data_IF_193904249542
#
_entry.id   IF_193904249542
#
_cell.length_a   1.000
_cell.length_b   1.000
_cell.length_c   1.000
_cell.angle_alpha   90.00
_cell.angle_beta   90.00
_cell.angle_gamma   90.00
#
_symmetry.space_group_name_H-M   'P 1'
#
loop_
_entity.id
_entity.type
_entity.pdbx_description
1 polymer ?
#
# COMPACT_ATOMS: atom_id res chain seq x y z
N UNK A 1 19.13 29.14 5.06
CA UNK A 1 20.11 28.85 6.53
C UNK A 1 19.11 28.05 7.72
N UNK A 2 17.80 28.38 7.36
CA UNK A 2 16.61 27.22 8.44
C UNK A 2 17.22 26.23 8.46
N UNK A 3 17.61 25.38 7.00
CA UNK A 3 18.15 24.02 6.98
C UNK A 3 19.01 23.49 8.23
N UNK A 4 20.19 24.46 7.89
CA UNK A 4 21.11 24.28 8.74
C UNK A 4 20.35 23.47 10.53
N UNK A 5 19.40 23.95 11.17
CA UNK A 5 18.82 23.98 12.19
C UNK A 5 18.32 22.69 12.18
N UNK A 6 17.52 22.81 11.19
CA UNK A 6 16.51 21.87 11.12
C UNK A 6 17.34 20.10 11.03
N UNK A 7 17.89 20.15 10.40
CA UNK A 7 18.74 18.61 9.96
C UNK A 7 19.06 18.05 11.25
N UNK A 8 19.79 18.53 12.22
CA UNK A 8 20.37 18.04 13.48
C UNK A 8 19.27 17.70 14.40
N UNK A 9 17.68 18.35 14.43
CA UNK A 9 16.73 17.93 14.60
C UNK A 9 16.31 16.63 14.28
N UNK A 10 15.72 16.88 12.93
CA UNK A 10 15.40 15.87 12.30
C UNK A 10 16.41 14.68 12.41
N UNK A 11 17.35 14.53 12.56
CA UNK A 11 18.33 13.20 12.70
C UNK A 11 18.47 12.72 14.02
N UNK A 12 17.85 13.81 15.55
CA UNK A 12 17.42 12.94 16.72
C UNK A 12 15.75 12.27 16.84
N UNK A 13 15.35 13.13 15.87
CA UNK A 13 13.50 12.01 15.67
C UNK A 13 13.93 10.46 14.85
N UNK A 14 14.79 10.54 13.63
CA UNK A 14 14.98 9.31 12.95
C UNK A 14 15.39 8.59 14.17
N UNK A 15 16.51 8.57 14.64
CA UNK A 15 17.18 7.94 16.04
C UNK A 15 16.53 7.20 16.67
N UNK A 16 15.60 8.26 17.44
CA UNK A 16 14.66 7.87 18.51
C UNK A 16 13.15 6.98 17.64
N UNK A 17 12.92 7.36 16.87
CA UNK A 17 11.77 6.71 15.92
C UNK A 17 12.71 5.16 15.46
N UNK A 18 13.23 5.23 15.76
CA UNK A 18 14.14 3.65 15.11
C UNK A 18 14.04 3.08 16.14
N UNK A 19 14.24 3.40 17.47
CA UNK A 19 14.36 3.05 18.93
C UNK A 19 12.65 2.17 19.38
N UNK A 20 11.89 3.76 19.12
CA UNK A 20 10.82 3.48 19.12
C UNK A 20 10.27 2.50 18.28
N UNK A 21 10.16 2.34 17.36
CA UNK A 21 9.73 0.44 16.68
C UNK A 21 10.25 -0.35 16.50
N UNK A 22 11.59 -0.56 17.48
CA UNK A 22 12.19 -1.29 17.71
C UNK A 22 11.90 -2.11 19.35
N UNK A 23 11.36 -1.19 19.82
CA UNK A 23 10.05 -1.57 20.89
C UNK A 23 9.00 -2.79 20.36
N UNK A 24 8.69 -4.03 21.72
CA UNK A 24 7.17 -4.68 21.47
C UNK A 24 6.40 -3.59 21.47
N UNK A 25 5.41 -3.78 20.49
CA UNK A 25 4.42 -3.30 20.78
C UNK A 25 3.58 -3.34 22.00
N UNK A 26 3.00 -2.15 22.43
CA UNK A 26 2.22 -2.09 23.56
C UNK A 26 1.96 -2.51 24.03
N UNK A 27 1.14 -3.55 25.06
CA UNK A 27 -0.04 -4.56 25.29
C UNK A 27 -1.34 -3.78 24.93
N UNK A 28 -2.02 -4.02 23.70
CA UNK A 28 -3.35 -2.97 23.11
C UNK A 28 -3.14 -2.42 22.57
N UNK A 29 -1.81 -2.21 21.66
CA UNK A 29 -1.54 -1.21 19.83
C UNK A 29 -2.20 -2.35 19.05
N UNK A 30 -3.69 -1.33 18.52
CA UNK A 30 -3.93 -1.67 17.90
C UNK A 30 -4.25 -1.62 16.34
N UNK A 31 -2.89 -1.04 16.42
CA UNK A 31 -1.99 -0.65 14.77
C UNK A 31 -0.84 -1.40 14.22
N UNK A 32 -1.00 -2.56 13.51
CA UNK A 32 -0.31 -3.37 12.69
C UNK A 32 0.42 -2.17 11.77
N UNK A 33 0.10 -1.13 11.70
CA UNK A 33 1.16 -0.79 10.53
C UNK A 33 1.54 0.98 11.47
N UNK A 34 2.86 1.29 11.49
CA UNK A 34 3.08 2.61 11.71
C UNK A 34 3.32 3.47 10.41
N UNK A 35 3.33 4.95 11.09
CA UNK A 35 3.80 5.74 9.50
C UNK A 35 5.26 5.90 9.25
N UNK A 36 5.70 6.28 8.00
CA UNK A 36 6.84 6.40 8.09
C UNK A 36 7.51 7.87 9.04
N UNK A 37 8.71 7.74 9.55
CA UNK A 37 9.57 8.66 10.37
C UNK A 37 8.94 10.30 9.69
N UNK A 38 8.92 10.19 8.18
CA UNK A 38 8.92 11.46 7.54
C UNK A 38 7.28 12.09 7.77
N UNK A 39 6.19 11.13 7.83
CA UNK A 39 4.80 11.59 8.27
C UNK A 39 4.56 11.79 10.13
N UNK A 40 5.56 11.69 10.82
CA UNK A 40 5.72 11.33 11.86
C UNK A 40 6.29 13.03 12.41
N UNK A 41 8.07 13.65 11.54
CA UNK A 41 7.84 14.40 11.97
C UNK A 41 7.20 15.66 11.00
N UNK A 42 6.30 15.31 10.29
CA UNK A 42 4.79 16.54 10.23
C UNK A 42 3.85 16.68 11.10
N UNK A 43 3.39 15.96 12.40
CA UNK A 43 2.67 15.77 13.50
C UNK A 43 2.94 16.98 14.07
N UNK A 44 1.93 17.50 14.59
CA UNK A 44 2.12 19.02 14.85
C UNK A 44 3.21 19.06 16.05
N UNK A 45 3.27 18.30 17.24
CA UNK A 45 4.02 18.36 18.28
C UNK A 45 5.81 18.39 17.88
N UNK A 46 5.63 17.04 16.69
CA UNK A 46 6.95 16.95 16.66
C UNK A 46 7.49 17.70 15.40
N UNK A 47 6.78 18.80 14.38
CA UNK A 47 6.86 19.72 13.60
C UNK A 47 7.81 20.77 14.59
N UNK A 48 7.24 21.16 15.56
CA UNK A 48 7.25 22.41 16.22
C UNK A 48 8.42 22.34 17.48
N UNK A 49 8.30 21.27 17.29
CA UNK A 49 10.03 21.17 18.18
C UNK A 49 11.17 20.83 16.87
N UNK A 50 10.63 20.50 15.92
CA UNK A 50 11.98 20.29 14.77
C UNK A 50 11.81 22.12 13.92
N UNK A 51 10.75 22.81 13.90
CA UNK A 51 10.59 24.36 13.61
C UNK A 51 10.99 24.82 14.99
N UNK A 52 11.39 24.76 15.97
CA UNK A 52 11.46 25.89 17.07
C UNK A 52 12.71 26.83 16.84
N UNK A 53 12.82 28.20 17.11
CA UNK A 53 13.74 28.93 17.41
C UNK A 53 14.99 28.19 17.37
N UNK A 54 16.51 28.90 16.07
CA UNK A 54 17.49 28.28 16.38
C UNK A 54 18.20 28.15 17.65
N UNK A 55 18.13 28.91 18.33
CA UNK A 55 18.84 29.24 19.88
C UNK A 55 18.64 28.10 20.91
N UNK A 56 17.25 27.68 19.96
CA UNK A 56 16.85 26.57 21.40
C UNK A 56 17.58 25.37 21.01
N UNK A 57 17.91 24.81 21.90
CA UNK A 57 19.17 23.14 22.34
C UNK A 57 17.92 22.33 22.62
N UNK A 58 18.14 21.69 21.18
CA UNK A 58 17.27 20.19 21.14
C UNK A 58 18.13 18.96 21.50
N UNK A 59 17.53 18.59 22.11
CA UNK A 59 18.29 17.21 22.65
C UNK A 59 16.66 15.97 22.62
N UNK A 60 17.15 14.71 22.91
CA UNK A 60 16.12 13.49 22.87
C UNK A 60 15.00 14.01 23.75
N UNK A 61 15.45 14.54 24.78
CA UNK A 61 14.25 14.41 26.21
C UNK A 61 13.13 15.47 25.11
N UNK A 62 13.55 16.44 23.95
CA UNK A 62 12.47 17.39 23.80
C UNK A 62 11.68 16.80 23.06
N UNK A 63 11.79 15.69 22.45
CA UNK A 63 10.44 14.48 22.18
C UNK A 63 10.01 13.90 22.76
N UNK A 64 10.00 13.62 24.33
CA UNK A 64 9.14 12.69 25.49
C UNK A 64 8.07 12.60 24.71
N UNK A 65 7.56 13.99 25.12
CA UNK A 65 6.08 14.36 25.60
C UNK A 65 5.74 13.72 23.93
N UNK A 66 6.19 14.24 23.45
CA UNK A 66 5.61 14.11 21.64
C UNK A 66 5.19 12.40 21.63
N UNK A 67 6.07 12.19 21.90
CA UNK A 67 6.14 10.11 21.35
C UNK A 67 5.44 9.70 22.74
N UNK A 68 4.56 9.97 23.31
CA UNK A 68 4.07 9.84 24.50
C UNK A 68 2.34 9.65 23.84
N UNK A 69 2.16 10.61 23.03
CA UNK A 69 0.92 11.28 22.36
C UNK A 69 0.52 10.56 21.01
N UNK A 70 2.18 9.80 20.26
CA UNK A 70 2.43 9.08 19.26
C UNK A 70 1.14 7.98 18.92
N UNK A 71 0.96 7.57 19.60
CA UNK A 71 -0.05 6.36 19.26
C UNK A 71 -1.58 7.24 18.57
N UNK A 72 -1.61 8.14 19.40
CA UNK A 72 -2.91 9.05 19.44
C UNK A 72 -3.22 9.70 17.56
N UNK A 73 -1.83 10.21 17.68
CA UNK A 73 -1.49 10.60 15.97
C UNK A 73 -1.80 9.59 14.74
N UNK A 74 -1.36 8.39 15.50
CA UNK A 74 -1.36 7.15 14.44
C UNK A 74 -2.78 7.05 13.56
N UNK A 75 -3.35 7.04 15.03
CA UNK A 75 -4.57 6.54 14.52
C UNK A 75 -5.14 7.62 13.52
N UNK A 76 -5.10 9.37 13.95
CA UNK A 76 -5.82 9.93 13.12
C UNK A 76 -5.46 9.99 12.13
N UNK A 77 -3.66 9.98 11.80
CA UNK A 77 -3.06 9.60 10.24
C UNK A 77 -3.91 8.47 9.71
N UNK A 78 -4.08 7.43 10.10
CA UNK A 78 -4.53 6.07 9.39
C UNK A 78 -5.40 6.09 9.10
N UNK A 79 -6.73 7.28 9.86
CA UNK A 79 -8.46 7.35 9.45
C UNK A 79 -8.40 8.45 8.69
N UNK A 80 -7.20 9.20 8.46
CA UNK A 80 -7.50 10.50 7.44
C UNK A 80 -6.88 9.15 6.18
N UNK A 81 -6.40 8.64 6.03
CA UNK A 81 -5.68 7.59 5.10
C UNK A 81 -6.77 7.12 4.10
N UNK A 82 -7.42 6.29 5.45
CA UNK A 82 -8.37 5.41 4.92
C UNK A 82 -9.62 6.18 4.24
N UNK A 83 -10.22 7.37 5.28
CA UNK A 83 -11.21 8.29 4.97
C UNK A 83 -10.92 8.90 2.94
N UNK A 84 -9.65 9.31 2.80
CA UNK A 84 -8.99 9.89 1.52
C UNK A 84 -9.15 9.01 0.67
N UNK A 85 -8.50 7.40 0.99
CA UNK A 85 -8.48 6.10 -0.24
C UNK A 85 -10.07 5.68 -0.30
N UNK A 86 -10.88 5.52 0.37
CA UNK A 86 -12.30 5.43 0.30
C UNK A 86 -13.06 6.31 -0.12
N UNK A 87 -12.60 7.48 -0.27
CA UNK A 87 -13.23 8.84 -0.90
C UNK A 87 -13.13 9.00 -2.47
N UNK A 88 -11.74 7.56 -3.26
CA UNK A 88 -11.52 7.59 -4.51
C UNK A 88 -12.25 6.57 -4.86
N UNK A 89 -12.98 5.31 -4.30
CA UNK A 89 -14.20 4.47 -4.47
C UNK A 89 -14.91 4.93 -5.22
N UNK A 90 -14.82 4.57 -6.49
CA UNK A 90 -16.13 5.13 -7.48
C UNK A 90 -16.51 4.07 -8.46
N UNK A 91 -17.46 3.10 -7.92
CA UNK A 91 -18.21 1.93 -8.08
C UNK A 91 -18.72 2.09 -9.35
N UNK A 92 -18.68 1.79 -11.17
CA UNK A 92 -19.70 2.24 -11.76
C UNK A 92 -21.16 1.85 -11.78
N UNK A 93 -21.90 3.23 -11.98
CA UNK A 93 -23.35 2.65 -12.22
C UNK A 93 -23.56 2.46 -13.53
N UNK A 94 -22.95 2.26 -14.37
CA UNK A 94 -23.96 1.35 -16.05
C UNK A 94 -23.55 0.01 -15.90
N UNK A 95 -23.95 -0.66 -14.75
CA UNK A 95 -23.83 -2.16 -14.26
C UNK A 95 -25.10 -2.48 -13.54
N UNK A 96 -26.15 -2.05 -13.50
CA UNK A 96 -27.39 -2.31 -12.64
C UNK A 96 -27.98 -2.68 -13.80
N UNK A 97 -28.64 -4.05 -13.76
CA UNK A 97 -30.39 -4.24 -13.53
C UNK A 97 -31.03 -3.12 -12.73
N UNK A 98 -31.93 -2.49 -12.85
CA UNK A 98 -32.47 -0.98 -12.40
C UNK A 98 -32.92 -1.45 -10.95
N UNK A 99 -33.04 -2.50 -10.58
CA UNK A 99 -34.21 -2.35 -9.03
C UNK A 99 -32.77 -2.93 -7.79
N UNK A 100 -31.53 -2.56 -7.86
CA UNK A 100 -30.83 -3.14 -6.86
C UNK A 100 -30.29 -1.96 -6.07
N UNK A 101 -30.67 -1.79 -4.94
CA UNK A 101 -30.43 -0.75 -3.60
C UNK A 101 -29.17 -0.38 -3.83
N UNK A 102 -28.74 0.98 -3.48
CA UNK A 102 -27.68 1.48 -3.12
C UNK A 102 -26.62 1.20 -2.37
N UNK A 103 -24.86 0.97 -2.09
CA UNK A 103 -24.14 0.09 -1.35
C UNK A 103 -24.61 0.34 -0.08
N UNK A 104 -24.86 -0.34 0.67
CA UNK A 104 -25.11 -0.07 2.52
C UNK A 104 -23.91 0.23 2.90
N UNK A 105 -22.79 0.89 2.38
CA UNK A 105 -21.59 0.93 3.17
C UNK A 105 -21.41 1.74 3.89
N UNK A 106 -21.47 2.04 5.32
CA UNK A 106 -21.40 3.25 5.76
C UNK A 106 -20.27 3.55 6.62
N UNK A 107 -19.07 3.26 6.34
CA UNK A 107 -17.78 3.84 6.82
C UNK A 107 -17.00 3.59 6.05
N UNK A 108 -15.92 4.24 6.12
CA UNK A 108 -14.51 4.34 4.97
C UNK A 108 -13.99 2.74 5.05
N UNK A 109 -14.46 2.20 6.13
CA UNK A 109 -13.42 1.34 5.99
C UNK A 109 -14.30 0.01 4.86
N UNK A 110 -15.68 0.45 5.14
CA UNK A 110 -16.47 -0.85 4.82
C UNK A 110 -16.02 -0.45 3.19
N UNK A 111 -15.91 0.40 2.51
CA UNK A 111 -15.48 0.86 1.07
C UNK A 111 -14.46 0.08 0.89
N UNK A 112 -12.82 0.50 2.00
CA UNK A 112 -12.02 -0.17 1.91
C UNK A 112 -11.97 -1.79 1.55
N UNK A 113 -12.78 -2.46 2.40
CA UNK A 113 -13.08 -3.83 2.47
C UNK A 113 -13.60 -4.76 1.06
N UNK A 114 -14.42 -3.97 0.09
CA UNK A 114 -14.71 -4.11 -1.13
C UNK A 114 -13.84 -4.58 -1.92
N UNK A 115 -13.87 -5.95 -2.40
CA UNK A 115 -13.02 -6.79 -3.76
C UNK A 115 -12.28 -5.78 -4.51
N UNK A 116 -13.13 -4.47 -4.96
CA UNK A 116 -13.05 -3.73 -6.24
C UNK A 116 -12.62 -2.26 -5.65
N UNK A 117 -11.84 -2.60 -4.38
CA UNK A 117 -11.45 -0.99 -3.61
C UNK A 117 -10.32 -1.54 -4.07
N UNK A 118 -9.81 -1.28 -5.29
CA UNK A 118 -7.96 -1.52 -6.07
C UNK A 118 -7.68 -0.38 -6.25
N UNK A 119 -6.94 0.35 -6.06
CA UNK A 119 -5.49 1.33 -6.29
C UNK A 119 -4.66 1.20 -7.55
N UNK A 120 -4.83 1.54 -8.56
CA UNK A 120 -3.56 1.94 -9.27
C UNK A 120 -2.74 3.16 -8.96
N UNK A 121 -1.21 2.69 -9.05
CA UNK A 121 -0.11 4.08 -8.51
C UNK A 121 0.24 4.54 -9.80
N UNK A 122 0.52 5.66 -9.85
CA UNK A 122 0.97 6.75 -10.79
C UNK A 122 2.60 5.87 -11.39
N UNK A 123 2.94 5.43 -10.90
CA UNK A 123 4.39 4.68 -11.62
C UNK A 123 4.36 3.09 -11.78
N UNK A 124 2.84 2.85 -12.09
CA UNK A 124 2.62 1.49 -12.62
C UNK A 124 1.84 0.60 -11.30
N UNK A 125 1.33 -0.81 -11.76
CA UNK A 125 1.15 -1.75 -10.57
C UNK A 125 -0.23 -1.09 -9.86
N UNK A 126 -0.78 -2.13 -9.19
CA UNK A 126 -2.29 -1.96 -8.25
C UNK A 126 -1.95 -2.12 -7.44
N UNK A 127 -2.61 -2.11 -5.93
CA UNK A 127 -2.82 -2.76 -4.62
C UNK A 127 -4.15 -2.58 -4.06
N UNK A 128 -4.51 -3.29 -2.77
CA UNK A 128 -5.66 -2.95 -2.30
C UNK A 128 -5.37 -2.69 -0.83
N UNK A 129 -6.29 -2.19 0.01
CA UNK A 129 -6.03 -2.09 1.53
C UNK A 129 -5.72 -2.97 2.05
N UNK A 130 -4.85 -3.13 3.26
CA UNK A 130 -3.90 -2.14 3.53
C UNK A 130 -2.53 -2.00 2.54
N UNK A 131 -2.42 -3.02 1.85
CA UNK A 131 -1.09 -2.95 1.28
C UNK A 131 -0.51 -1.67 0.32
N UNK A 132 -1.72 -1.18 -0.35
CA UNK A 132 -1.64 0.41 -1.28
C UNK A 132 -1.03 1.45 0.43
N UNK A 133 -1.25 1.04 1.80
CA UNK A 133 -0.36 2.55 2.65
C UNK A 133 1.26 1.52 2.35
N UNK A 134 1.84 0.88 2.34
CA UNK A 134 3.23 0.21 3.12
C UNK A 134 4.01 0.55 1.82
N UNK A 135 4.76 1.42 2.30
CA UNK A 135 6.28 1.56 1.22
C UNK A 135 6.31 0.26 0.02
N UNK A 136 5.96 0.05 -0.17
CA UNK A 136 6.27 -0.87 -1.78
C UNK A 136 7.51 -0.50 -2.19
N UNK A 137 8.60 -1.13 -2.80
CA UNK A 137 9.80 -0.92 -2.90
C UNK A 137 10.32 0.13 -4.05
N UNK A 138 10.93 1.37 -3.84
CA UNK A 138 12.18 2.36 -4.66
C UNK A 138 11.10 3.45 -5.82
N UNK A 139 9.64 3.11 -5.77
CA UNK A 139 8.63 3.84 -6.94
C UNK A 139 7.83 4.09 -6.50
N UNK A 140 6.73 4.08 -5.34
CA UNK A 140 5.37 4.10 -4.37
C UNK A 140 5.58 4.75 -3.30
N UNK A 141 4.90 5.79 -2.83
CA UNK A 141 4.61 6.65 -2.36
C UNK A 141 5.75 7.36 -0.76
N UNK A 142 6.37 6.35 -0.69
CA UNK A 142 7.50 6.79 0.13
C UNK A 142 8.51 6.54 -0.13
N UNK A 143 9.08 6.52 -1.51
CA UNK A 143 10.81 6.25 -1.97
C UNK A 143 10.60 7.46 -2.94
N UNK A 144 11.48 8.58 -3.37
CA UNK A 144 12.12 8.60 -4.61
C UNK A 144 13.45 8.55 -5.15
N UNK A 145 13.75 7.40 -5.91
CA UNK A 145 14.71 7.29 -6.50
C UNK A 145 15.20 8.80 -7.17
N UNK A 146 15.76 9.36 -6.56
CA UNK A 146 17.17 10.00 -7.09
C UNK A 146 16.79 11.45 -8.15
N UNK A 147 15.57 12.29 -7.85
CA UNK A 147 15.71 13.60 -8.61
C UNK A 147 14.40 14.96 -8.41
N UNK A 148 15.51 15.33 -6.99
CA UNK A 148 14.46 16.65 -6.80
C UNK A 148 15.35 17.13 -6.97
N UNK A 149 15.01 18.02 -7.61
CA UNK A 149 15.61 19.57 -8.28
C UNK A 149 15.89 20.20 -6.75
N UNK A 150 17.73 20.68 -6.91
CA UNK A 150 18.31 20.67 -5.86
C UNK A 150 18.21 21.73 -5.34
N UNK A 151 16.88 22.57 -4.94
CA UNK A 151 16.94 23.92 -4.26
C UNK A 151 16.12 24.17 -3.39
N UNK A 152 14.86 22.61 -3.22
CA UNK A 152 13.78 23.24 -2.70
C UNK A 152 13.71 22.91 -0.94
N UNK A 153 13.43 23.97 -0.09
CA UNK A 153 13.81 23.10 1.55
C UNK A 153 13.02 21.65 1.85
N UNK A 154 12.17 21.69 1.31
CA UNK A 154 11.35 20.41 1.61
C UNK A 154 11.99 19.14 1.08
N UNK A 155 12.44 18.89 0.09
CA UNK A 155 13.81 18.51 -0.53
C UNK A 155 15.01 17.95 0.68
N UNK A 156 15.07 18.95 1.27
CA UNK A 156 16.30 18.37 2.41
C UNK A 156 16.01 17.36 3.38
N UNK A 157 14.87 17.51 3.76
CA UNK A 157 14.10 16.90 4.48
C UNK A 157 14.09 15.63 3.94
N UNK A 158 13.22 15.33 3.01
CA UNK A 158 13.28 14.51 2.09
C UNK A 158 14.32 13.64 1.88
N UNK A 159 15.33 13.97 1.74
CA UNK A 159 16.78 13.49 1.66
C UNK A 159 17.30 12.87 3.13
N UNK A 160 17.06 13.16 4.03
CA UNK A 160 17.63 13.05 5.19
C UNK A 160 17.24 11.54 5.62
N UNK A 161 14.99 11.69 5.37
CA UNK A 161 14.30 10.99 5.63
C UNK A 161 14.64 10.11 4.80
N UNK A 162 15.12 9.84 3.54
CA UNK A 162 14.59 8.68 2.24
C UNK A 162 13.46 9.07 2.00
N UNK A 163 12.59 9.86 2.15
CA UNK A 163 11.16 9.07 1.79
C UNK A 163 10.84 10.56 2.33
N UNK A 164 8.95 10.59 1.81
CA UNK A 164 8.49 11.79 1.21
C UNK A 164 7.15 11.64 2.55
N UNK A 165 6.21 12.59 2.83
CA UNK A 165 5.06 12.10 4.06
C UNK A 165 4.28 11.56 2.58
N UNK A 166 3.33 10.52 3.08
CA UNK A 166 2.33 9.83 2.95
C UNK A 166 1.61 10.56 2.30
N UNK A 167 1.04 10.79 0.77
CA UNK A 167 -0.29 11.55 0.15
C UNK A 167 -0.42 10.98 -0.97
N UNK A 168 -1.99 11.29 -1.48
CA UNK A 168 -2.57 10.41 -2.65
C UNK A 168 -2.21 11.53 -3.80
N UNK A 169 -1.53 12.35 -3.85
CA UNK A 169 -0.81 13.52 -4.95
C UNK A 169 0.66 14.32 -4.28
N UNK A 170 1.31 14.29 -5.85
CA UNK A 170 2.28 14.86 -5.55
C UNK A 170 2.67 16.45 -4.72
N UNK A 171 3.80 17.28 -4.89
CA UNK A 171 3.44 18.60 -4.51
C UNK A 171 3.05 19.48 -5.37
N UNK A 172 2.81 18.71 -7.28
CA UNK A 172 1.80 19.71 -7.74
C UNK A 172 0.91 19.68 -7.98
N UNK A 173 0.15 18.65 -6.74
CA UNK A 173 -1.07 18.33 -7.14
C UNK A 173 -1.72 16.93 -8.16
N UNK A 174 -0.55 16.60 -8.84
CA UNK A 174 -1.22 15.76 -9.72
C UNK A 174 -1.20 14.01 -9.34
N UNK A 175 -2.56 13.66 -9.10
CA UNK A 175 -2.86 12.26 -8.13
C UNK A 175 -1.69 11.39 -8.85
N UNK A 176 -1.38 10.63 -7.93
CA UNK A 176 -0.49 9.39 -7.55
C UNK A 176 -0.99 7.94 -6.91
N UNK A 177 -2.40 8.13 -7.08
CA UNK A 177 -2.90 7.24 -6.87
C UNK A 177 -4.34 7.27 -7.09
N UNK A 178 -5.16 6.61 -7.77
CA UNK A 178 -6.31 6.20 -8.40
C UNK A 178 -7.38 5.01 -8.45
N UNK A 179 -8.36 5.33 -8.37
CA UNK A 179 -9.72 4.08 -7.99
C UNK A 179 -8.95 3.43 -9.91
N UNK A 180 -8.80 1.82 -9.57
CA UNK A 180 -8.97 1.04 -10.81
C UNK A 180 -9.98 -0.14 -11.04
N UNK A 181 -10.77 1.16 -11.24
CA UNK A 181 -12.37 0.50 -11.52
C UNK A 181 -12.70 -0.88 -12.59
N UNK A 182 -11.62 -1.37 -13.17
CA UNK A 182 -11.66 -2.62 -13.93
C UNK A 182 -11.82 -3.70 -12.91
N UNK A 183 -11.11 -3.43 -11.68
CA UNK A 183 -11.23 -4.27 -10.41
C UNK A 183 -12.76 -4.99 -10.47
N UNK A 184 -13.72 -4.13 -10.52
CA UNK A 184 -15.52 -4.21 -10.52
C UNK A 184 -15.63 -5.28 -11.57
N UNK A 185 -15.26 -5.63 -13.15
CA UNK A 185 -15.45 -6.60 -13.96
C UNK A 185 -15.09 -7.74 -13.66
N UNK A 186 -13.87 -7.37 -12.96
CA UNK A 186 -13.58 -9.22 -12.40
C UNK A 186 -14.08 -9.43 -11.36
N UNK A 187 -14.84 -9.02 -10.59
CA UNK A 187 -15.39 -9.25 -9.13
C UNK A 187 -17.21 -9.87 -10.22
N UNK A 188 -17.65 -8.95 -10.92
CA UNK A 188 -19.13 -9.64 -11.34
C UNK A 188 -18.67 -10.73 -12.30
N UNK A 189 -17.29 -11.04 -12.96
CA UNK A 189 -16.96 -12.12 -13.87
C UNK A 189 -17.28 -13.13 -12.58
N UNK A 190 -16.71 -12.95 -11.65
CA UNK A 190 -16.90 -14.43 -10.22
C UNK A 190 -18.03 -14.39 -10.25
N UNK A 191 -19.63 -13.75 -10.61
CA UNK A 191 -20.51 -13.46 -10.09
C UNK A 191 -21.09 -12.89 -8.97
N UNK A 192 -20.39 -12.17 -8.39
CA UNK A 192 -20.47 -11.50 -7.91
C UNK A 192 -21.00 -9.82 -7.61
N UNK A 193 -21.57 -9.31 -6.95
CA UNK A 193 -21.64 -7.85 -6.90
C UNK A 193 -20.72 -6.80 -6.30
N UNK A 194 -19.72 -6.28 -7.15
CA UNK A 194 -18.51 -5.55 -6.67
C UNK A 194 -18.82 -4.48 -5.30
N UNK A 195 -20.59 -3.90 -5.44
CA UNK A 195 -20.80 -2.96 -4.68
C UNK A 195 -21.04 -3.63 -2.53
N UNK A 196 -20.74 -4.95 -2.93
CA UNK A 196 -21.61 -5.36 -1.63
C UNK A 196 -20.55 -6.44 -1.58
N UNK A 197 -19.73 -7.27 -2.22
CA UNK A 197 -18.73 -8.54 -2.23
C UNK A 197 -17.26 -7.93 -1.75
N UNK A 198 -16.66 -8.05 -0.39
CA UNK A 198 -15.52 -8.22 -0.08
C UNK A 198 -14.50 -8.57 -1.12
N UNK A 199 -13.20 -8.41 -0.48
CA UNK A 199 -12.21 -9.39 -0.63
C UNK A 199 -11.89 -10.71 0.32
N UNK A 200 -12.88 -11.27 1.29
CA UNK A 200 -13.37 -12.31 1.87
C UNK A 200 -14.11 -13.02 1.41
N UNK A 201 -15.07 -12.06 0.12
CA UNK A 201 -15.82 -12.63 -0.34
C UNK A 201 -15.30 -13.52 -1.50
N UNK A 202 -14.29 -12.67 -2.35
CA UNK A 202 -13.93 -13.49 -3.41
C UNK A 202 -12.86 -14.33 -3.11
N UNK A 203 -12.02 -14.03 -2.13
CA UNK A 203 -11.44 -15.42 -1.36
C UNK A 203 -12.41 -16.36 -1.33
N UNK A 204 -13.19 -16.58 -0.65
CA UNK A 204 -13.91 -17.71 0.02
C UNK A 204 -14.38 -18.32 -1.82
N UNK A 205 -15.04 -17.16 -2.29
CA UNK A 205 -15.67 -17.76 -3.94
C UNK A 205 -14.08 -19.16 -4.94
N UNK A 206 -12.87 -18.29 -4.01
CA UNK A 206 -11.57 -19.11 -4.64
C UNK A 206 -11.63 -19.46 -6.29
N UNK A 207 -12.74 -18.39 -7.17
CA UNK A 207 -12.90 -18.65 -8.57
C UNK A 207 -11.82 -18.54 -9.86
N UNK A 208 -11.47 -18.90 -10.37
CA UNK A 208 -10.18 -19.42 -11.41
C UNK A 208 -10.53 -18.17 -13.49
N UNK A 209 -9.98 -17.16 -13.00
CA UNK A 209 -10.48 -16.68 -14.57
C UNK A 209 -9.35 -16.87 -15.26
N UNK A 210 -9.75 -16.84 -16.76
CA UNK A 210 -9.07 -16.70 -18.26
C UNK A 210 -9.75 -15.20 -18.89
N UNK A 211 -8.63 -14.60 -18.94
CA UNK A 211 -8.34 -13.65 -20.05
C UNK A 211 -9.31 -13.64 -21.50
N UNK A 212 -10.35 -13.32 -21.76
CA UNK A 212 -10.73 -13.83 -23.19
C UNK A 212 -9.94 -12.98 -24.24
N UNK A 213 -8.92 -11.76 -24.10
CA UNK A 213 -8.62 -11.21 -24.76
C UNK A 213 -6.49 -11.70 -25.08
N UNK A 214 -5.92 -11.66 -24.41
CA UNK A 214 -5.00 -12.61 -24.52
C UNK A 214 -5.01 -13.76 -25.37
N UNK A 215 -4.21 -13.56 -26.46
CA UNK A 215 -4.31 -14.90 -27.39
C UNK A 215 -3.48 -15.92 -26.88
N UNK A 216 -4.10 -17.02 -26.82
CA UNK A 216 -3.52 -18.60 -26.20
C UNK A 216 -1.94 -19.16 -26.36
N UNK A 217 -1.40 -18.28 -27.74
CA UNK A 217 -0.05 -18.17 -27.87
C UNK A 217 1.02 -17.86 -27.00
N UNK A 218 0.61 -16.68 -26.75
CA UNK A 218 1.33 -16.37 -25.06
C UNK A 218 1.22 -17.02 -24.10
N UNK A 219 2.45 -17.44 -23.19
CA UNK A 219 2.34 -18.44 -22.05
C UNK A 219 1.34 -17.56 -20.91
N UNK A 220 0.89 -16.34 -21.32
CA UNK A 220 -0.38 -15.95 -20.67
C UNK A 220 -1.76 -15.93 -20.33
N UNK A 221 -2.14 -17.11 -21.48
CA UNK A 221 -3.27 -17.48 -20.81
C UNK A 221 -3.04 -18.70 -19.51
N UNK A 222 -2.36 -18.11 -18.53
CA UNK A 222 -2.80 -18.83 -17.44
C UNK A 222 -3.81 -18.25 -17.01
N UNK A 223 -3.98 -19.76 -16.31
CA UNK A 223 -5.87 -19.72 -14.94
C UNK A 223 -5.28 -18.81 -14.17
N UNK A 224 -6.20 -17.84 -13.62
CA UNK A 224 -5.49 -16.99 -12.91
C UNK A 224 -6.42 -17.05 -11.31
N UNK A 225 -6.22 -16.89 -10.42
CA UNK A 225 -7.06 -16.18 -9.03
C UNK A 225 -7.16 -14.60 -9.44
N UNK A 226 -8.35 -14.18 -8.62
CA UNK A 226 -8.83 -13.04 -9.16
C UNK A 226 -7.88 -12.21 -8.44
N UNK A 227 -7.16 -11.68 -7.90
CA UNK A 227 -5.99 -11.03 -7.50
C UNK A 227 -5.08 -10.89 -8.14
N UNK A 228 -4.31 -12.04 -9.41
CA UNK A 228 -3.93 -12.05 -10.30
C UNK A 228 -4.44 -11.42 -11.64
N UNK A 229 -5.86 -11.88 -11.68
CA UNK A 229 -6.51 -11.44 -13.09
C UNK A 229 -6.51 -9.88 -12.62
N UNK A 230 -6.80 -8.84 -11.92
CA UNK A 230 -6.58 -7.10 -11.40
C UNK A 230 -5.09 -7.12 -12.14
N UNK A 231 -3.84 -7.54 -11.32
CA UNK A 231 -2.92 -7.47 -11.71
C UNK A 231 -2.44 -7.50 -13.28
N UNK A 232 -3.23 -8.46 -13.60
CA UNK A 232 -2.91 -8.89 -15.48
C UNK A 232 -3.53 -8.02 -16.18
N UNK A 233 -5.08 -7.36 -15.47
CA UNK A 233 -5.70 -6.24 -16.21
C UNK A 233 -4.67 -5.20 -16.27
N UNK A 234 -4.30 -4.94 -14.86
CA UNK A 234 -3.45 -3.53 -15.01
C UNK A 234 -2.10 -3.22 -15.58
N UNK A 235 -1.63 -4.64 -16.09
CA UNK A 235 0.21 -4.68 -16.55
C UNK A 235 -0.37 -4.66 -18.16
N UNK A 236 -1.04 -5.54 -18.74
CA UNK A 236 -0.98 -6.31 -19.96
C UNK A 236 -2.72 -5.04 -20.94
N UNK A 237 -3.65 -4.46 -20.38
CA UNK A 237 -4.44 -3.93 -20.48
C UNK A 237 -4.76 -2.64 -20.43
N UNK A 238 -5.01 -1.93 -21.39
CA UNK A 238 -5.41 -0.26 -21.57
C UNK A 238 -6.34 0.51 -20.91
N UNK A 239 -6.29 1.74 -20.23
CA UNK A 239 -7.77 1.92 -19.80
C UNK A 239 -9.02 2.19 -21.27
N UNK A 240 -7.97 2.49 -22.10
CA UNK A 240 -8.63 2.25 -23.62
C UNK A 240 -9.74 0.62 -23.63
N UNK A 241 -9.63 -0.10 -23.09
CA UNK A 241 -10.25 -0.98 -23.20
C UNK A 241 -11.07 -1.26 -22.17
N UNK A 242 -12.05 -0.07 -21.97
CA UNK A 242 -13.33 -0.46 -20.89
C UNK A 242 -14.31 -0.66 -21.70
N UNK A 243 -14.23 -0.68 -23.19
CA UNK A 243 -15.13 -1.46 -23.34
C UNK A 243 -15.23 -2.55 -23.72
N UNK A 244 -14.24 -3.40 -22.99
CA UNK A 244 -14.22 -4.69 -22.86
C UNK A 244 -14.84 -5.22 -21.37
N UNK A 245 -15.60 -4.92 -20.95
CA UNK A 245 -16.40 -4.96 -20.14
C UNK A 245 -16.10 -6.57 -18.97
N UNK A 246 -16.63 -7.41 -20.34
CA UNK A 246 -16.73 -8.82 -20.16
C UNK A 246 -15.62 -9.92 -20.18
N UNK A 247 -14.10 -9.81 -20.47
CA UNK A 247 -13.05 -10.17 -21.27
C UNK A 247 -12.90 -11.11 -20.02
N UNK A 248 -13.63 -11.76 -19.17
CA UNK A 248 -13.24 -12.82 -18.21
C UNK A 248 -14.47 -13.91 -18.23
N UNK A 249 -13.52 -15.09 -18.08
CA UNK A 249 -14.33 -16.20 -18.28
C UNK A 249 -13.98 -16.87 -17.15
N UNK A 250 -14.75 -17.65 -16.20
CA UNK A 250 -14.79 -18.35 -14.52
C UNK A 250 -14.54 -19.77 -15.74
N UNK A 251 -13.48 -20.06 -15.17
CA UNK A 251 -13.25 -21.67 -15.01
C UNK A 251 -14.29 -22.64 -14.86
N UNK A 252 -14.84 -23.27 -15.39
CA UNK A 252 -15.94 -24.53 -15.17
C UNK A 252 -15.47 -25.53 -13.81
N UNK A 253 -16.09 -25.36 -12.82
CA UNK A 253 -16.22 -26.16 -11.75
C UNK A 253 -15.35 -27.67 -12.22
N UNK A 254 -15.84 -28.07 -13.08
CA UNK A 254 -15.54 -29.84 -13.96
C UNK A 254 -13.91 -29.44 -13.75
N UNK A 255 -13.32 -28.49 -13.88
CA UNK A 255 -11.80 -28.55 -14.07
C UNK A 255 -10.94 -28.26 -12.87
N UNK A 256 -11.81 -27.98 -11.92
CA UNK A 256 -11.02 -27.03 -10.63
C UNK A 256 -10.25 -27.90 -9.76
N UNK A 257 -10.18 -29.23 -9.41
CA UNK A 257 -9.69 -30.16 -9.26
C UNK A 257 -8.30 -30.04 -9.53
N UNK A 258 -8.34 -30.64 -10.99
CA UNK A 258 -7.28 -30.03 -11.89
C UNK A 258 -6.17 -29.09 -11.73
N UNK A 259 -7.21 -27.65 -11.89
CA UNK A 259 -6.22 -26.81 -11.48
C UNK A 259 -5.72 -26.57 -10.13
N UNK A 260 -6.26 -27.06 -9.09
CA UNK A 260 -5.32 -26.96 -7.81
C UNK A 260 -4.69 -27.93 -8.04
N UNK A 261 -4.86 -29.13 -8.23
CA UNK A 261 -3.17 -30.06 -8.66
C UNK A 261 -2.21 -30.01 -9.12
N UNK A 262 -2.28 -28.59 -10.18
CA UNK A 262 -1.22 -28.14 -10.84
C UNK A 262 -0.92 -26.71 -10.14
N UNK A 263 -1.56 -25.88 -9.48
CA UNK A 263 -1.36 -24.89 -8.34
C UNK A 263 -0.27 -25.60 -7.43
N UNK A 264 -0.52 -26.61 -6.79
CA UNK A 264 -0.06 -27.33 -5.57
C UNK A 264 1.42 -28.06 -6.28
N UNK A 265 1.26 -28.67 -7.34
CA UNK A 265 2.80 -29.31 -7.95
C UNK A 265 3.59 -28.22 -8.68
N UNK A 266 3.16 -27.19 -9.19
CA UNK A 266 3.97 -26.05 -9.06
C UNK A 266 4.92 -25.56 -8.20
N UNK A 267 5.86 -25.59 -8.03
CA UNK A 267 6.71 -24.96 -6.73
C UNK A 267 6.52 -23.36 -6.83
N UNK A 268 5.84 -22.81 -5.13
CA UNK A 268 5.43 -21.50 -5.50
C UNK A 268 6.48 -20.45 -6.85
N UNK A 269 5.88 -20.35 -7.60
CA UNK A 269 6.65 -19.74 -8.23
C UNK A 269 6.40 -18.35 -7.29
N UNK A 270 7.68 -18.38 -6.44
CA UNK A 270 7.24 -16.46 -5.92
C UNK A 270 7.93 -15.67 -6.96
N UNK A 271 7.29 -14.77 -7.40
CA UNK A 271 6.98 -14.04 -8.03
C UNK A 271 7.97 -13.14 -7.30
N UNK A 272 9.54 -13.31 -7.44
CA UNK A 272 10.37 -12.43 -6.01
C UNK A 272 10.38 -10.85 -6.84
N UNK A 273 9.95 -10.68 -7.56
CA UNK A 273 9.35 -9.26 -7.61
C UNK A 273 8.63 -8.33 -6.52
N UNK A 274 8.28 -9.19 -5.29
CA UNK A 274 8.16 -8.46 -4.33
C UNK A 274 9.28 -8.95 -3.06
N UNK A 275 10.21 -8.34 -3.09
CA UNK A 275 10.73 -8.76 -1.40
C UNK A 275 9.88 -8.58 -0.68
N UNK A 276 9.93 -9.68 -0.18
CA UNK A 276 9.68 -10.23 1.41
C UNK A 276 10.52 -9.08 2.18
N UNK A 277 10.22 -8.21 2.59
CA UNK A 277 10.62 -7.26 4.11
C UNK A 277 10.55 -7.74 5.15
N UNK A 278 11.45 -7.89 6.21
CA UNK A 278 11.08 -8.02 7.53
C UNK A 278 10.54 -6.19 7.92
N UNK A 279 9.11 -6.87 8.84
CA UNK A 279 8.58 -5.62 8.73
C UNK A 279 9.06 -4.24 9.75
N UNK A 280 10.12 -5.05 10.79
CA UNK A 280 10.47 -4.41 12.08
C UNK A 280 11.62 -4.18 11.42
N UNK A 281 12.87 -4.39 10.29
CA UNK A 281 14.14 -4.17 10.00
C UNK A 281 13.60 -3.76 8.62
N UNK A 282 12.88 -4.33 7.81
CA UNK A 282 12.70 -3.35 6.01
C UNK A 282 13.77 -4.26 5.42
N UNK A 283 14.52 -5.19 5.70
CA UNK A 283 15.09 -6.01 5.15
C UNK A 283 14.79 -7.13 4.41
N UNK A 284 15.44 -7.14 2.95
CA UNK A 284 15.09 -8.03 2.39
C UNK A 284 15.06 -9.20 2.54
N UNK A 285 14.51 -10.37 2.21
CA UNK A 285 14.60 -11.35 2.06
C UNK A 285 15.80 -12.02 0.72
N UNK A 286 16.97 -12.75 0.69
CA UNK A 286 17.90 -12.88 -0.12
C UNK A 286 18.81 -11.26 -0.36
N UNK A 287 18.51 -10.24 0.13
CA UNK A 287 19.51 -9.23 0.04
C UNK A 287 21.07 -9.69 0.84
N UNK A 288 22.54 -9.69 0.30
CA UNK A 288 23.54 -10.48 1.32
C UNK A 288 23.37 -9.70 2.41
N UNK A 289 23.06 -10.56 3.80
CA UNK A 289 22.68 -9.60 4.53
C UNK A 289 24.14 -10.54 5.48
N UNK A 290 24.82 -9.24 5.74
CA UNK A 290 25.71 -9.84 7.00
C UNK A 290 25.62 -10.90 7.77
N UNK A 291 26.86 -11.52 8.59
CA UNK A 291 26.37 -12.98 9.69
C UNK A 291 26.68 -12.38 10.61
N UNK A 292 26.63 -10.65 10.59
CA UNK A 292 26.35 -9.97 12.04
C UNK A 292 25.12 -9.51 11.76
N UNK A 293 24.26 -9.10 10.83
CA UNK A 293 22.53 -9.10 10.81
C UNK A 293 21.45 -10.43 10.73
N UNK A 294 22.05 -11.37 10.32
CA UNK A 294 21.64 -12.58 10.57
C UNK A 294 21.51 -13.06 11.84
N UNK A 295 22.72 -12.82 12.75
CA UNK A 295 23.10 -13.43 14.06
C UNK A 295 21.52 -12.54 15.08
N UNK A 296 22.01 -11.14 14.97
CA UNK A 296 20.87 -10.24 15.63
C UNK A 296 19.21 -10.65 14.80
N UNK A 297 18.97 -11.21 13.80
CA UNK A 297 17.85 -11.36 13.15
C UNK A 297 17.29 -12.87 13.66
N UNK A 298 18.16 -13.98 14.02
CA UNK A 298 17.84 -15.61 14.26
C UNK A 298 17.86 -15.80 15.87
N UNK A 299 18.79 -14.94 16.86
CA UNK A 299 19.12 -15.16 17.74
C UNK A 299 18.62 -14.24 18.84
N UNK A 300 18.30 -13.40 18.84
CA UNK A 300 17.72 -12.47 19.83
C UNK A 300 16.14 -12.20 19.80
N UNK A 301 15.55 -13.32 19.44
CA UNK A 301 14.50 -14.00 19.96
C UNK A 301 13.99 -14.27 21.45
#
# INVERSE_FOLDING_TARGET
>A
MQWVAYNPRRSILCNLYDQYVRKPAPQNACFDLLPHVVDVANFPPFEAIIKSPEETIITPDSFAEAFLQLPSFVHGWRDNIEAQLAALVQIPVDSIDSDTPSPSAQTPQDFLRLACAVFSKALGGVAMFPDIIYPQDTHTFNVRLYRTVDNDPDSIGAQLFRALPWSLSDGSGRSLTKFFAPAAYIVRACGLDPRTATCQDMDKRNARLICNYCPALVECCTIRTWKSAIMHFASFHSDSDYNRKTGWTVVDAVYMDTVQVVEQSQAPYVNVLGPVRCPLCQVRAGDPVTPWELRHHLVDK
#
